data_IF_657668004414
#
_entry.id   IF_657668004414
#
_cell.length_a   1.000
_cell.length_b   1.000
_cell.length_c   1.000
_cell.angle_alpha   90.00
_cell.angle_beta   90.00
_cell.angle_gamma   90.00
#
_symmetry.space_group_name_H-M   'P 1'
#
loop_
_entity.id
_entity.type
_entity.pdbx_description
1 polymer ?
2 polymer ?
3 water ?
#
loop_
_entity_poly.entity_id
_entity_poly.type
_entity_poly.pdbx_seq_one_letter_code
_entity_poly.pdbx_strand_id
2 'polyribonucleotide' 'GGG(RPC)' ?
#
# COMPACT_ATOMS: atom_id res chain seq x y z
N UNK A 1 -0.01 15.25 -11.30
CA UNK A 1 -0.29 16.06 -10.12
C UNK A 1 -0.60 15.18 -8.90
N UNK A 2 0.03 14.01 -8.85
CA UNK A 2 -0.21 13.02 -7.78
C UNK A 2 0.88 11.94 -7.71
N UNK A 3 1.72 11.98 -6.67
CA UNK A 3 2.94 11.18 -6.64
C UNK A 3 3.04 10.19 -5.48
N UNK A 4 3.70 9.06 -5.72
CA UNK A 4 4.02 8.10 -4.68
C UNK A 4 4.86 8.76 -3.60
N UNK A 5 4.71 8.31 -2.35
CA UNK A 5 5.55 8.80 -1.26
C UNK A 5 6.77 7.90 -1.07
N UNK A 6 6.75 6.73 -1.70
CA UNK A 6 7.89 5.84 -1.63
C UNK A 6 8.84 6.18 -2.76
N UNK A 7 8.37 6.01 -3.99
CA UNK A 7 9.09 6.49 -5.16
C UNK A 7 8.72 7.96 -5.30
N UNK A 8 9.18 8.61 -6.36
CA UNK A 8 8.68 9.93 -6.62
C UNK A 8 7.60 9.89 -7.68
N UNK A 9 7.45 8.75 -8.34
CA UNK A 9 6.75 8.70 -9.62
C UNK A 9 5.27 9.08 -9.60
N UNK A 10 4.87 9.88 -10.58
CA UNK A 10 3.48 10.28 -10.74
C UNK A 10 2.61 9.05 -10.96
N UNK A 11 1.32 9.17 -10.66
CA UNK A 11 0.38 8.11 -10.94
C UNK A 11 0.20 7.11 -9.81
N UNK A 12 0.77 7.40 -8.65
CA UNK A 12 0.57 6.53 -7.51
C UNK A 12 0.06 7.28 -6.31
N UNK A 13 -0.60 6.56 -5.42
CA UNK A 13 -0.95 7.11 -4.12
C UNK A 13 -0.55 6.12 -3.05
N UNK A 14 0.22 6.59 -2.08
CA UNK A 14 0.74 5.71 -1.06
C UNK A 14 -0.27 5.41 0.05
N UNK A 15 -0.52 4.12 0.29
CA UNK A 15 -1.44 3.71 1.35
C UNK A 15 -0.67 3.02 2.47
N UNK A 16 -1.17 3.10 3.69
CA UNK A 16 -0.68 2.24 4.76
C UNK A 16 -1.62 1.04 4.95
N UNK A 17 -1.08 -0.17 4.83
CA UNK A 17 -1.80 -1.42 5.09
C UNK A 17 -1.45 -1.98 6.47
N UNK A 18 -2.46 -2.25 7.29
CA UNK A 18 -2.24 -2.92 8.56
C UNK A 18 -3.24 -4.06 8.72
N UNK A 19 -2.91 -5.00 9.61
CA UNK A 19 -3.73 -6.17 9.83
C UNK A 19 -2.90 -7.35 10.31
N UNK A 20 -3.58 -8.42 10.74
CA UNK A 20 -2.98 -9.65 11.26
C UNK A 20 -2.50 -10.57 10.14
N UNK A 21 -1.55 -11.46 10.44
CA UNK A 21 -1.01 -12.41 9.46
C UNK A 21 -0.61 -11.71 8.15
N UNK A 22 -0.16 -10.48 8.29
CA UNK A 22 0.26 -9.68 7.15
C UNK A 22 1.66 -10.08 6.70
N UNK A 23 1.88 -10.09 5.39
CA UNK A 23 3.21 -10.32 4.84
C UNK A 23 3.19 -9.79 3.42
N UNK A 24 4.36 -9.59 2.82
CA UNK A 24 4.39 -8.96 1.51
C UNK A 24 3.61 -9.79 0.48
N UNK A 25 3.98 -11.07 0.31
CA UNK A 25 3.27 -11.84 -0.72
C UNK A 25 1.76 -11.90 -0.51
N UNK A 26 1.32 -12.06 0.73
CA UNK A 26 -0.11 -12.17 0.99
C UNK A 26 -0.78 -10.84 0.71
N UNK A 27 -0.14 -9.76 1.11
CA UNK A 27 -0.66 -8.43 0.84
C UNK A 27 -0.86 -8.21 -0.65
N UNK A 28 0.13 -8.62 -1.43
CA UNK A 28 0.11 -8.44 -2.87
C UNK A 28 -0.96 -9.32 -3.48
N UNK A 29 -1.17 -10.49 -2.89
CA UNK A 29 -2.16 -11.43 -3.39
C UNK A 29 -3.56 -10.89 -3.16
N UNK A 30 -3.80 -10.33 -1.97
CA UNK A 30 -5.11 -9.81 -1.62
C UNK A 30 -5.50 -8.65 -2.54
N UNK A 31 -4.55 -7.75 -2.77
CA UNK A 31 -4.79 -6.59 -3.63
C UNK A 31 -5.06 -7.00 -5.07
N UNK A 32 -4.17 -7.81 -5.63
CA UNK A 32 -4.29 -8.23 -7.02
C UNK A 32 -5.52 -9.10 -7.23
N UNK A 33 -5.95 -9.74 -6.14
CA UNK A 33 -7.18 -10.51 -6.12
C UNK A 33 -8.41 -9.63 -6.31
N UNK A 34 -8.33 -8.39 -5.81
CA UNK A 34 -9.38 -7.39 -6.04
C UNK A 34 -9.24 -6.74 -7.40
N UNK A 35 -8.27 -7.19 -8.20
CA UNK A 35 -8.06 -6.62 -9.51
C UNK A 35 -7.35 -5.27 -9.49
N UNK A 36 -6.71 -4.96 -8.37
CA UNK A 36 -5.93 -3.73 -8.26
C UNK A 36 -4.51 -3.91 -8.78
N UNK A 37 -4.01 -2.90 -9.48
CA UNK A 37 -2.60 -2.85 -9.86
C UNK A 37 -1.77 -2.40 -8.65
N UNK A 38 -0.61 -3.01 -8.44
CA UNK A 38 0.18 -2.68 -7.25
C UNK A 38 1.61 -2.21 -7.53
N UNK A 39 1.95 -1.03 -7.02
CA UNK A 39 3.26 -0.45 -7.28
C UNK A 39 4.30 -0.88 -6.26
N UNK A 40 5.14 0.06 -5.85
CA UNK A 40 6.12 -0.20 -4.81
C UNK A 40 5.45 -0.60 -3.50
N UNK A 41 5.95 -1.67 -2.87
CA UNK A 41 5.54 -2.04 -1.52
C UNK A 41 6.76 -1.98 -0.63
N UNK A 42 6.60 -1.44 0.57
CA UNK A 42 7.72 -1.36 1.51
C UNK A 42 7.28 -1.64 2.94
N UNK A 43 8.03 -2.51 3.60
CA UNK A 43 7.70 -2.95 4.94
C UNK A 43 8.07 -1.88 5.97
N UNK A 44 7.23 -1.73 6.97
CA UNK A 44 7.51 -0.81 8.06
C UNK A 44 7.25 -1.51 9.39
N UNK A 45 7.65 -0.87 10.48
CA UNK A 45 7.47 -1.43 11.82
C UNK A 45 6.04 -1.83 12.15
N UNK A 46 5.08 -1.06 11.66
CA UNK A 46 3.68 -1.29 11.99
C UNK A 46 2.85 -1.91 10.87
N UNK A 47 3.49 -2.25 9.76
CA UNK A 47 2.79 -2.90 8.67
C UNK A 47 3.51 -2.68 7.36
N UNK A 48 2.74 -2.43 6.31
CA UNK A 48 3.33 -2.17 5.01
C UNK A 48 2.77 -0.89 4.40
N UNK A 49 3.63 -0.17 3.69
CA UNK A 49 3.17 0.88 2.79
C UNK A 49 3.11 0.26 1.41
N UNK A 50 2.05 0.59 0.66
CA UNK A 50 1.86 0.05 -0.69
C UNK A 50 1.30 1.11 -1.63
N UNK A 51 1.85 1.20 -2.83
CA UNK A 51 1.37 2.18 -3.80
C UNK A 51 0.19 1.63 -4.60
N UNK A 52 -0.86 2.43 -4.75
CA UNK A 52 -1.99 2.03 -5.58
C UNK A 52 -2.35 3.15 -6.55
N UNK A 53 -3.18 2.83 -7.53
CA UNK A 53 -3.62 3.86 -8.45
C UNK A 53 -4.57 4.84 -7.75
N UNK A 54 -4.37 6.14 -8.01
CA UNK A 54 -5.15 7.25 -7.42
C UNK A 54 -6.65 7.14 -7.69
N UNK A 55 -7.04 6.57 -8.82
CA UNK A 55 -8.46 6.43 -9.14
C UNK A 55 -9.07 5.15 -8.54
N UNK A 56 -8.22 4.25 -8.06
CA UNK A 56 -8.71 3.04 -7.42
C UNK A 56 -9.30 3.38 -6.06
N UNK A 57 -10.36 2.67 -5.72
CA UNK A 57 -10.99 2.79 -4.41
C UNK A 57 -10.97 1.41 -3.75
N UNK A 58 -9.88 1.13 -3.02
CA UNK A 58 -9.54 -0.22 -2.58
C UNK A 58 -10.27 -0.66 -1.32
N UNK A 59 -10.95 -1.79 -1.40
CA UNK A 59 -11.54 -2.43 -0.23
C UNK A 59 -11.07 -3.87 -0.22
N UNK A 60 -10.41 -4.27 0.85
CA UNK A 60 -9.90 -5.62 0.95
C UNK A 60 -10.23 -6.19 2.31
N UNK A 61 -11.13 -7.17 2.35
CA UNK A 61 -11.53 -7.81 3.61
C UNK A 61 -10.31 -8.39 4.33
N UNK A 62 -10.27 -8.25 5.66
CA UNK A 62 -9.09 -8.63 6.43
C UNK A 62 -7.97 -7.60 6.58
N UNK A 63 -8.07 -6.47 5.89
CA UNK A 63 -7.04 -5.43 5.97
C UNK A 63 -7.64 -4.05 6.22
N UNK A 64 -6.88 -3.19 6.88
CA UNK A 64 -7.27 -1.79 6.96
C UNK A 64 -6.36 -1.01 6.01
N UNK A 65 -6.95 -0.19 5.15
CA UNK A 65 -6.18 0.63 4.22
C UNK A 65 -6.53 2.10 4.42
N UNK A 66 -5.50 2.94 4.46
CA UNK A 66 -5.70 4.37 4.58
C UNK A 66 -4.57 5.08 3.84
N UNK A 67 -4.88 6.18 3.13
CA UNK A 67 -3.86 6.99 2.45
C UNK A 67 -2.82 7.43 3.47
N UNK A 68 -1.55 7.23 3.14
CA UNK A 68 -0.51 7.57 4.08
C UNK A 68 -0.35 9.07 4.08
N UNK A 69 -0.29 9.66 5.26
CA UNK A 69 -0.01 11.07 5.35
C UNK A 69 1.51 11.23 5.38
N UNK A 70 2.14 10.68 6.41
CA UNK A 70 3.60 10.61 6.48
C UNK A 70 4.06 9.15 6.34
N UNK A 71 5.24 8.93 5.78
CA UNK A 71 5.82 7.59 5.79
C UNK A 71 6.84 7.49 6.91
N UNK A 72 6.58 6.60 7.87
CA UNK A 72 7.43 6.49 9.04
C UNK A 72 7.65 5.03 9.44
N UNK A 73 8.78 4.75 10.08
CA UNK A 73 9.03 3.43 10.62
C UNK A 73 9.41 2.39 9.58
N UNK A 74 9.96 2.84 8.46
CA UNK A 74 10.43 1.93 7.42
C UNK A 74 11.57 1.06 7.92
N UNK A 75 11.51 -0.23 7.61
CA UNK A 75 12.57 -1.13 8.02
C UNK A 75 13.85 -0.78 7.26
N UNK A 76 13.69 -0.47 5.97
CA UNK A 76 14.78 -0.07 5.08
C UNK A 76 15.71 -1.24 4.72
#
# INVERSE_FOLDING_TARGET
>A
AERSLLTGEEGWRTYKATGPRLSLPRLVALLKGQGLEVGKVAEAEGGFYVDLRPEARPEVAGLRLEPARRVEGLLEIPSRTRRPARA
#
